data_IF_396329079749
#
_entry.id   IF_396329079749
#
_cell.length_a   1.000
_cell.length_b   1.000
_cell.length_c   1.000
_cell.angle_alpha   90.00
_cell.angle_beta   90.00
_cell.angle_gamma   90.00
#
_symmetry.space_group_name_H-M   'P 1'
#
loop_
_entity.id
_entity.type
_entity.pdbx_description
1 polymer ?
#
# COMPACT_ATOMS: atom_id res chain seq x y z
N UNK A 1 5.65 -7.34 -8.38
CA UNK A 1 4.86 -7.19 -9.20
C UNK A 1 3.91 -8.56 -9.28
N UNK A 2 2.82 -8.88 -8.88
CA UNK A 2 2.14 -10.41 -9.17
C UNK A 2 1.41 -9.89 -10.68
N UNK A 3 1.71 -10.45 -11.90
CA UNK A 3 1.15 -10.38 -13.23
C UNK A 3 -0.21 -10.15 -13.62
N UNK A 4 -0.82 -9.51 -14.75
CA UNK A 4 -2.12 -9.52 -14.58
C UNK A 4 -2.25 -9.59 -16.37
N UNK A 5 -4.09 -9.02 -16.61
CA UNK A 5 -3.89 -9.75 -17.72
C UNK A 5 -4.71 -8.56 -18.01
N UNK A 6 -5.00 -7.84 -20.07
CA UNK A 6 -6.09 -7.04 -20.16
C UNK A 6 -7.01 -7.84 -20.59
N UNK A 7 -7.39 -9.22 -20.35
CA UNK A 7 -8.62 -9.66 -20.34
C UNK A 7 -9.47 -9.88 -19.01
N UNK A 8 -10.84 -9.85 -18.79
CA UNK A 8 -11.39 -10.29 -17.80
C UNK A 8 -11.20 -11.81 -17.69
N UNK A 9 -10.62 -12.75 -16.22
CA UNK A 9 -11.58 -13.81 -15.92
C UNK A 9 -11.16 -13.94 -14.43
N UNK A 10 -12.35 -14.75 -14.07
CA UNK A 10 -12.38 -15.02 -12.87
C UNK A 10 -11.26 -15.18 -11.86
N UNK A 11 -10.98 -14.72 -10.51
CA UNK A 11 -9.68 -14.65 -9.95
C UNK A 11 -8.09 -13.79 -10.39
N UNK A 12 -8.07 -13.56 -11.50
CA UNK A 12 -7.22 -12.72 -12.27
C UNK A 12 -6.99 -10.94 -11.88
N UNK A 13 -5.87 -10.49 -11.97
CA UNK A 13 -6.05 -8.74 -11.87
C UNK A 13 -6.11 -8.59 -13.44
N UNK A 14 -7.08 -8.41 -14.00
CA UNK A 14 -7.31 -7.73 -14.82
C UNK A 14 -7.13 -6.42 -15.10
N UNK A 15 -6.49 -5.54 -15.92
CA UNK A 15 -6.48 -4.46 -16.16
C UNK A 15 -7.58 -3.86 -16.93
N UNK A 16 -8.68 -3.92 -16.21
CA UNK A 16 -9.83 -3.18 -16.35
C UNK A 16 -9.48 -1.31 -16.98
N UNK A 17 -9.84 -0.40 -17.65
CA UNK A 17 -10.03 1.06 -17.63
C UNK A 17 -11.97 1.45 -17.14
N UNK A 18 -11.87 2.04 -16.25
CA UNK A 18 -12.98 2.35 -15.68
C UNK A 18 -13.21 3.86 -16.36
N UNK A 19 -14.56 4.15 -15.85
CA UNK A 19 -14.93 5.58 -16.01
C UNK A 19 -13.85 6.54 -15.46
N UNK A 20 -13.30 6.27 -14.29
CA UNK A 20 -12.49 6.59 -13.29
C UNK A 20 -11.22 7.06 -13.53
N UNK A 21 -10.63 5.74 -13.72
CA UNK A 21 -9.39 5.56 -14.31
C UNK A 21 -8.89 3.95 -14.83
N UNK A 22 -7.61 4.14 -15.26
CA UNK A 22 -6.96 3.00 -16.15
C UNK A 22 -5.80 2.13 -15.45
N UNK A 23 -5.05 1.88 -15.39
CA UNK A 23 -3.58 1.10 -15.26
C UNK A 23 -2.49 2.22 -15.51
N UNK A 24 -1.76 2.99 -14.46
CA UNK A 24 -0.47 3.21 -14.72
C UNK A 24 -1.17 4.89 -14.33
N UNK A 25 -2.40 5.56 -14.57
CA UNK A 25 -2.58 6.94 -14.25
C UNK A 25 -2.08 7.40 -12.75
N UNK A 26 -1.87 8.62 -12.46
CA UNK A 26 -1.82 9.00 -11.54
C UNK A 26 -2.96 9.48 -10.78
N UNK A 27 -3.26 8.57 -9.87
CA UNK A 27 -4.16 8.56 -8.82
C UNK A 27 -5.13 9.55 -8.10
N UNK A 28 -4.01 10.75 -7.94
CA UNK A 28 -4.08 12.59 -8.03
C UNK A 28 -4.86 13.17 -8.54
N UNK A 29 -4.84 12.58 -10.34
CA UNK A 29 -5.10 13.47 -11.81
C UNK A 29 -6.38 13.13 -12.26
N UNK A 30 -6.64 11.70 -11.59
CA UNK A 30 -7.50 11.28 -12.43
C UNK A 30 -8.88 11.18 -10.85
N UNK A 31 -8.45 10.67 -9.89
CA UNK A 31 -9.66 10.62 -8.06
C UNK A 31 -9.87 11.68 -8.16
N UNK A 32 -11.13 11.88 -8.10
CA UNK A 32 -11.27 12.99 -6.78
C UNK A 32 -11.25 12.96 -5.63
N UNK A 33 -10.80 13.64 -4.40
CA UNK A 33 -10.33 13.89 -3.28
C UNK A 33 -11.11 12.96 -2.43
N UNK A 34 -11.13 11.50 -1.62
CA UNK A 34 -11.92 11.02 -0.57
C UNK A 34 -12.26 12.30 0.27
N UNK A 35 -13.61 12.63 0.80
CA UNK A 35 -13.66 13.42 1.61
C UNK A 35 -13.52 13.01 3.06
N UNK A 36 -12.50 12.60 3.32
CA UNK A 36 -12.22 12.08 4.92
C UNK A 36 -11.95 13.36 5.68
N UNK A 37 -11.58 14.44 5.45
CA UNK A 37 -11.46 15.39 6.25
C UNK A 37 -9.86 15.03 6.99
N UNK A 38 -9.21 13.81 6.84
CA UNK A 38 -7.89 13.61 7.36
C UNK A 38 -6.87 14.53 7.16
N UNK A 39 -6.72 14.97 8.44
CA UNK A 39 -5.63 15.95 8.31
C UNK A 39 -4.24 15.23 9.00
N UNK A 40 -2.89 15.35 8.33
CA UNK A 40 -2.00 14.76 9.62
C UNK A 40 -0.75 15.89 9.97
N UNK A 41 -0.39 15.69 10.93
CA UNK A 41 0.30 16.60 11.59
C UNK A 41 1.92 16.06 11.09
N UNK A 42 2.74 16.79 10.46
CA UNK A 42 4.05 16.52 10.08
C UNK A 42 4.88 15.98 10.95
N UNK A 43 5.61 15.50 11.06
CA UNK A 43 6.06 13.99 11.40
C UNK A 43 5.49 13.44 12.75
N UNK A 44 4.07 13.38 12.54
CA UNK A 44 3.34 12.04 13.38
C UNK A 44 3.42 11.47 12.62
N UNK A 45 2.81 9.96 13.34
CA UNK A 45 2.07 8.74 13.10
C UNK A 45 0.99 9.05 12.50
N UNK A 46 0.85 8.18 11.36
CA UNK A 46 -0.19 8.02 10.92
C UNK A 46 -0.77 6.15 10.47
N UNK A 47 -1.89 6.07 10.94
CA UNK A 47 -2.60 4.48 10.77
C UNK A 47 -2.47 4.51 9.30
N UNK A 48 -2.43 3.54 8.43
CA UNK A 48 -2.38 3.11 7.26
C UNK A 48 -2.77 1.97 7.45
N UNK A 49 -3.68 1.27 6.05
CA UNK A 49 -4.36 0.12 5.66
C UNK A 49 -4.11 0.00 4.01
N UNK A 50 -3.96 -1.40 3.85
CA UNK A 50 -3.95 -1.52 2.77
C UNK A 50 -4.85 -3.15 2.71
N UNK A 51 -5.37 -3.59 2.07
CA UNK A 51 -6.46 -4.80 1.79
C UNK A 51 -5.46 -5.95 0.86
N UNK A 52 -5.64 -7.08 1.03
CA UNK A 52 -5.39 -8.77 0.47
C UNK A 52 -6.94 -9.08 0.46
N UNK A 53 -6.65 -9.51 -1.35
CA UNK A 53 -8.10 -10.63 -1.65
C UNK A 53 -7.41 -12.06 -1.88
N UNK A 54 -5.53 -11.67 -2.28
CA UNK A 54 -4.94 -12.98 -2.80
C UNK A 54 -3.64 -12.95 -2.31
N UNK A 55 -3.06 -13.86 -1.49
CA UNK A 55 -1.88 -13.98 -0.82
C UNK A 55 -0.94 -14.44 -1.94
N UNK A 56 -0.10 -13.44 -2.57
CA UNK A 56 1.50 -13.15 -3.61
C UNK A 56 2.77 -13.24 -3.49
N UNK A 57 2.41 -13.19 -1.67
CA UNK A 57 3.83 -13.04 -1.02
C UNK A 57 4.20 -11.66 -0.98
N UNK A 58 5.71 -12.10 -0.83
CA UNK A 58 6.79 -10.34 -1.47
C UNK A 58 6.39 -9.47 0.17
N UNK A 59 6.15 -8.00 0.05
CA UNK A 59 6.00 -6.75 0.81
C UNK A 59 5.87 -5.57 0.26
N UNK A 60 5.61 -4.65 1.25
CA UNK A 60 5.07 -3.17 1.38
C UNK A 60 5.81 -2.38 1.99
N UNK A 61 5.61 -1.15 1.50
CA UNK A 61 6.67 0.31 2.23
C UNK A 61 5.86 0.97 1.87
N UNK A 62 5.26 2.30 2.64
CA UNK A 62 4.88 3.47 2.13
C UNK A 62 6.05 4.21 2.26
N UNK A 63 5.63 5.33 0.73
CA UNK A 63 6.75 6.68 0.65
C UNK A 63 5.72 7.45 0.49
N UNK A 64 5.77 8.79 0.52
CA UNK A 64 5.98 10.06 0.39
C UNK A 64 6.42 11.12 -0.90
N UNK A 65 5.77 11.67 -1.89
CA UNK A 65 6.16 12.90 -2.53
C UNK A 65 5.03 13.85 -2.38
N UNK A 66 6.08 14.78 -2.19
CA UNK A 66 4.94 16.53 -2.08
C UNK A 66 4.38 16.92 -3.32
N UNK A 67 3.05 16.89 -2.86
CA UNK A 67 1.63 17.24 -4.22
C UNK A 67 2.42 18.02 -4.93
N UNK A 68 2.95 18.89 -4.55
CA UNK A 68 3.63 20.33 -5.52
C UNK A 68 4.63 19.66 -6.14
N UNK A 69 5.53 18.48 -6.65
CA UNK A 69 6.85 18.02 -6.89
C UNK A 69 5.92 17.48 -8.31
N UNK A 70 6.96 17.16 -9.14
CA UNK A 70 6.82 15.91 -10.02
C UNK A 70 6.55 14.46 -9.75
N UNK A 71 5.15 14.31 -9.35
CA UNK A 71 5.04 12.66 -9.41
C UNK A 71 5.79 11.55 -9.32
N UNK A 72 6.99 11.03 -9.09
CA UNK A 72 7.49 9.99 -10.05
C UNK A 72 8.10 9.14 -9.11
N UNK A 73 8.65 7.86 -9.63
CA UNK A 73 9.18 7.11 -8.86
C UNK A 73 10.29 7.47 -8.03
N UNK A 74 11.03 8.63 -8.72
CA UNK A 74 12.52 8.81 -7.87
C UNK A 74 11.91 9.82 -6.74
N UNK A 75 10.88 10.62 -6.96
CA UNK A 75 10.34 11.40 -5.81
C UNK A 75 10.01 10.59 -4.25
N UNK A 76 9.08 9.81 -4.77
CA UNK A 76 9.00 8.57 -3.64
C UNK A 76 10.09 8.04 -2.77
N UNK A 77 10.99 7.54 -3.67
CA UNK A 77 12.11 7.23 -3.10
C UNK A 77 12.82 8.00 -1.88
N UNK A 78 12.77 9.13 -2.40
CA UNK A 78 13.11 10.31 -1.36
C UNK A 78 12.83 10.33 0.26
N UNK A 79 11.67 10.06 0.22
CA UNK A 79 11.13 10.28 1.47
C UNK A 79 9.89 8.61 1.28
N UNK A 80 10.57 7.42 2.41
CA UNK A 80 10.14 6.07 2.60
C UNK A 80 9.83 6.65 4.46
N UNK A 81 8.86 5.97 4.47
CA UNK A 81 8.12 6.03 5.95
C UNK A 81 8.42 4.90 6.59
N UNK A 82 9.19 5.14 7.98
CA UNK A 82 9.53 4.33 9.12
C UNK A 82 8.37 3.41 9.50
N UNK A 83 8.06 2.48 10.27
CA UNK A 83 7.21 1.47 10.72
C UNK A 83 7.37 2.19 12.08
N UNK A 84 5.68 2.89 12.58
CA UNK A 84 5.81 3.72 14.16
C UNK A 84 5.72 2.47 15.32
N UNK A 85 5.44 1.43 15.18
CA UNK A 85 5.05 0.44 15.83
C UNK A 85 5.57 -1.25 15.43
N UNK A 86 6.12 -1.53 16.41
CA UNK A 86 6.87 -3.11 16.66
C UNK A 86 5.57 -4.20 16.14
N UNK A 87 4.43 -3.76 15.89
CA UNK A 87 2.97 -5.08 15.73
C UNK A 87 2.83 -4.15 14.18
N UNK A 88 1.75 -5.46 13.83
CA UNK A 88 0.82 -4.86 12.65
C UNK A 88 -1.00 -5.58 12.74
N UNK A 89 -2.06 -4.76 12.71
CA UNK A 89 -3.00 -5.38 12.95
C UNK A 89 -3.78 -5.61 11.84
N UNK A 90 -3.91 -7.07 11.73
CA UNK A 90 -5.19 -7.83 10.89
C UNK A 90 -6.14 -7.82 10.58
N UNK A 91 -6.84 -7.13 9.89
CA UNK A 91 -8.38 -6.77 10.05
C UNK A 91 -9.19 -8.01 9.04
N UNK A 92 -10.16 -8.34 9.52
CA UNK A 92 -10.92 -9.49 8.74
C UNK A 92 -12.46 -8.85 8.44
N UNK A 93 -13.02 -9.42 7.58
CA UNK A 93 -14.02 -9.09 7.20
C UNK A 93 -15.01 -9.51 8.80
N UNK A 94 -14.56 -10.97 9.62
CA UNK A 94 -15.21 -11.11 10.53
C UNK A 94 -14.40 -10.69 11.80
N UNK A 95 -15.03 -9.44 12.65
CA UNK A 95 -14.26 -8.84 13.72
C UNK A 95 -13.14 -10.07 14.84
N UNK A 96 -14.27 -10.61 15.02
CA UNK A 96 -13.89 -11.66 16.06
C UNK A 96 -12.33 -12.36 15.39
N UNK A 97 -11.80 -12.49 14.48
CA UNK A 97 -10.90 -12.96 13.60
C UNK A 97 -9.72 -12.07 13.50
N UNK A 98 -9.65 -10.79 14.02
CA UNK A 98 -9.00 -9.34 14.19
C UNK A 98 -8.24 -9.78 15.17
N UNK A 99 -6.32 -9.70 14.97
CA UNK A 99 -5.54 -10.14 15.83
C UNK A 99 -4.27 -9.26 15.25
N UNK A 100 -3.96 -9.38 16.32
CA UNK A 100 -2.18 -8.08 16.51
C UNK A 100 -0.71 -9.69 16.33
N UNK A 101 -0.59 -8.88 15.24
CA UNK A 101 0.76 -9.76 15.11
C UNK A 101 2.37 -9.19 15.46
N UNK A 102 3.64 -9.60 15.85
CA UNK A 102 4.87 -9.16 15.43
C UNK A 102 5.17 -8.40 13.75
N UNK A 103 5.52 -6.85 13.77
CA UNK A 103 5.94 -6.61 12.69
C UNK A 103 7.40 -6.71 12.24
N UNK A 104 7.54 -7.58 11.36
CA UNK A 104 8.98 -7.53 11.09
C UNK A 104 9.64 -6.44 9.50
N UNK A 105 10.65 -5.94 10.31
CA UNK A 105 11.21 -5.14 9.32
C UNK A 105 12.29 -5.10 8.65
N UNK A 106 12.18 -5.32 7.87
CA UNK A 106 13.58 -5.77 6.56
C UNK A 106 14.34 -4.59 5.95
N UNK A 107 15.77 -4.34 6.46
CA UNK A 107 16.41 -3.11 6.31
C UNK A 107 17.30 -3.69 5.38
N UNK A 108 17.96 -4.92 4.97
CA UNK A 108 18.49 -5.76 3.84
C UNK A 108 18.05 -4.97 2.36
N UNK A 109 19.13 -4.64 1.74
CA UNK A 109 19.02 -4.54 -0.06
C UNK A 109 18.79 -2.84 -0.11
N UNK A 110 18.91 -1.93 1.20
CA UNK A 110 18.60 -0.34 1.33
C UNK A 110 17.36 0.18 1.55
N UNK A 111 17.57 1.77 1.72
CA UNK A 111 16.14 2.21 2.23
C UNK A 111 15.79 2.17 3.50
N UNK A 112 14.76 2.39 4.41
CA UNK A 112 14.83 2.76 5.60
C UNK A 112 13.87 1.53 6.24
N UNK A 113 13.36 0.26 5.76
CA UNK A 113 13.05 -0.61 6.28
C UNK A 113 11.39 -0.54 5.28
N UNK A 114 11.26 -2.33 4.61
CA UNK A 114 9.82 -2.51 4.37
C UNK A 114 9.24 -3.81 5.06
N UNK A 115 8.22 -3.82 4.99
CA UNK A 115 7.92 -4.71 5.70
C UNK A 115 7.30 -5.93 4.61
N UNK A 116 7.40 -7.53 4.88
CA UNK A 116 6.95 -8.60 4.92
C UNK A 116 5.78 -8.84 4.51
N UNK A 117 5.20 -9.44 3.53
CA UNK A 117 3.50 -9.83 3.93
C UNK A 117 2.89 -10.57 5.14
N UNK A 118 2.06 -10.46 5.62
CA UNK A 118 1.98 -10.69 6.93
C UNK A 118 1.44 -12.40 7.19
N UNK A 119 1.20 -12.56 5.68
CA UNK A 119 0.90 -13.93 5.52
C UNK A 119 1.73 -14.54 5.28
N UNK A 120 2.17 -15.82 5.58
CA UNK A 120 3.02 -16.82 4.78
C UNK A 120 2.66 -17.00 3.53
N UNK A 121 3.44 -17.70 2.38
CA UNK A 121 2.78 -18.27 1.04
C UNK A 121 2.57 -19.41 1.48
N UNK A 122 1.49 -20.03 1.08
CA UNK A 122 0.78 -21.23 0.94
C UNK A 122 1.29 -22.07 -0.33
#
# INVERSE_FOLDING_TARGET
MAGGRWTEAFNAAAFNTTAFAKMGDLGTAVLKPRPTGTVWKRGGTAKTRWQLTANHGGGYIYRLCPAGSVLNEECFQKMELKWATSTHELRFADASRDMIINATDITQGGGIGWGPQPFPDV
#
